data_IF_591067906037
#
_entry.id   IF_591067906037
#
_cell.length_a   1.000
_cell.length_b   1.000
_cell.length_c   1.000
_cell.angle_alpha   90.00
_cell.angle_beta   90.00
_cell.angle_gamma   90.00
#
_symmetry.space_group_name_H-M   'P 1'
#
loop_
_entity.id
_entity.type
_entity.pdbx_description
1 polymer ?
#
# COMPACT_ATOMS: atom_id res chain seq x y z
N UNK A 1 -8.72 16.46 9.54
CA UNK A 1 -8.05 18.03 9.30
C UNK A 1 -7.66 17.88 7.90
N UNK A 2 -7.59 19.59 7.62
CA UNK A 2 -7.12 19.95 6.24
C UNK A 2 -6.70 21.05 5.88
N UNK A 3 -5.32 21.33 5.77
CA UNK A 3 -4.81 22.53 5.85
C UNK A 3 -4.42 22.82 4.38
N UNK A 4 -5.68 24.97 4.73
CA UNK A 4 -5.58 25.39 3.83
C UNK A 4 -4.33 25.86 3.23
N UNK A 5 -4.40 25.74 1.89
CA UNK A 5 -2.95 26.59 1.14
C UNK A 5 -1.61 26.19 1.65
N UNK A 6 -1.72 24.86 2.11
CA UNK A 6 -0.64 24.23 2.88
C UNK A 6 0.70 24.58 2.63
N UNK A 7 1.22 24.29 1.38
CA UNK A 7 2.42 24.73 0.91
C UNK A 7 2.39 26.47 1.08
N UNK A 8 2.06 27.32 1.31
CA UNK A 8 2.32 28.82 1.31
C UNK A 8 2.55 29.11 2.79
N UNK A 9 2.20 28.16 3.92
CA UNK A 9 3.26 28.06 5.18
C UNK A 9 4.22 27.84 5.23
N UNK A 10 5.06 26.99 4.39
CA UNK A 10 6.05 26.48 4.11
C UNK A 10 7.18 28.28 3.94
N UNK A 11 8.13 27.94 5.47
CA UNK A 11 9.12 28.65 5.10
C UNK A 11 9.99 28.55 4.10
N UNK A 12 10.72 29.47 3.44
CA UNK A 12 11.82 29.05 2.65
C UNK A 12 13.35 28.66 3.24
N UNK A 13 13.97 28.60 2.92
CA UNK A 13 15.92 28.50 3.40
C UNK A 13 16.11 29.26 2.49
N UNK A 14 16.44 29.11 1.29
CA UNK A 14 17.06 29.29 0.13
C UNK A 14 16.45 30.71 -0.35
N UNK A 15 16.84 31.44 -1.04
CA UNK A 15 16.83 32.81 -1.41
C UNK A 15 16.26 32.43 -3.18
N UNK A 16 14.83 32.39 -2.95
CA UNK A 16 14.06 32.42 -4.39
C UNK A 16 13.51 33.74 -4.95
N UNK A 17 13.54 33.65 -6.07
CA UNK A 17 13.11 34.99 -7.11
C UNK A 17 12.01 34.98 -8.27
N UNK A 18 11.23 35.23 -8.35
CA UNK A 18 10.28 35.20 -9.27
C UNK A 18 9.77 36.16 -10.28
N UNK A 19 9.72 35.97 -11.52
CA UNK A 19 9.14 37.17 -12.60
C UNK A 19 8.11 38.08 -11.51
N UNK A 20 7.62 39.19 -12.09
CA UNK A 20 6.81 39.39 -11.44
C UNK A 20 5.45 38.84 -12.38
N UNK A 21 4.78 38.77 -11.46
CA UNK A 21 3.07 38.04 -12.03
C UNK A 21 2.38 39.50 -12.84
N UNK A 22 1.80 38.29 -13.96
CA UNK A 22 0.80 38.95 -14.68
C UNK A 22 0.28 40.35 -14.25
N UNK A 23 -0.05 41.50 -14.24
CA UNK A 23 -1.11 42.99 -13.68
C UNK A 23 -0.63 43.00 -12.34
N UNK A 24 0.57 42.73 -11.82
CA UNK A 24 1.31 43.53 -10.42
C UNK A 24 2.54 44.14 -11.17
N UNK A 25 3.00 44.26 -12.70
CA UNK A 25 4.52 44.65 -12.73
C UNK A 25 4.06 46.33 -12.46
N UNK A 26 5.39 46.49 -11.75
CA UNK A 26 5.72 47.94 -11.34
C UNK A 26 5.98 48.56 -12.74
N UNK A 27 5.37 49.53 -13.08
CA UNK A 27 5.33 50.54 -13.89
C UNK A 27 6.71 51.30 -13.48
N UNK A 28 7.80 51.02 -14.53
CA UNK A 28 9.04 51.85 -14.49
C UNK A 28 9.96 50.90 -13.68
N UNK A 29 9.93 49.77 -13.51
CA UNK A 29 10.64 48.71 -12.18
C UNK A 29 10.21 47.25 -13.40
N UNK A 30 10.22 46.99 -14.30
CA UNK A 30 9.36 45.83 -15.40
C UNK A 30 10.61 44.49 -14.98
N UNK A 31 12.01 45.07 -14.93
CA UNK A 31 13.22 44.33 -14.97
C UNK A 31 13.42 43.76 -13.41
N UNK A 32 12.60 44.01 -12.13
CA UNK A 32 12.35 43.62 -11.13
C UNK A 32 11.86 42.35 -10.90
N UNK A 33 12.54 41.60 -9.70
CA UNK A 33 12.02 40.28 -9.70
C UNK A 33 11.55 40.70 -8.48
N UNK A 34 10.19 39.70 -7.67
CA UNK A 34 9.71 39.37 -6.52
C UNK A 34 11.05 38.38 -5.39
N UNK A 35 11.32 38.70 -4.20
CA UNK A 35 11.72 37.75 -3.27
C UNK A 35 10.91 37.04 -2.79
N UNK A 36 10.77 35.88 -2.91
CA UNK A 36 9.66 35.08 -2.62
C UNK A 36 10.48 34.86 -0.62
N UNK A 37 9.42 35.07 0.09
CA UNK A 37 9.39 35.03 1.40
C UNK A 37 8.91 33.27 2.50
N UNK A 38 7.74 33.00 1.49
CA UNK A 38 7.59 31.49 2.18
C UNK A 38 7.27 31.25 0.42
N UNK A 39 7.48 30.04 0.67
CA UNK A 39 6.88 28.63 -0.53
C UNK A 39 5.49 29.48 -1.24
N UNK A 40 5.35 29.02 -2.81
CA UNK A 40 4.65 28.78 -3.85
C UNK A 40 4.45 27.51 -4.46
N UNK A 41 3.23 27.51 -4.41
CA UNK A 41 3.13 26.02 -5.62
C UNK A 41 3.76 26.38 -7.05
N UNK A 42 4.19 25.03 -6.87
CA UNK A 42 5.08 24.68 -8.03
C UNK A 42 6.84 24.57 -8.16
N UNK A 43 7.14 25.34 -7.08
CA UNK A 43 8.16 25.21 -6.76
C UNK A 43 8.67 24.42 -5.70
N UNK A 44 10.04 23.51 -6.50
CA UNK A 44 10.20 22.19 -6.24
C UNK A 44 10.49 21.79 -4.43
N UNK A 45 11.13 23.13 -3.49
CA UNK A 45 11.22 23.16 -2.26
C UNK A 45 9.83 23.25 -1.44
N UNK A 46 8.76 23.47 -1.95
CA UNK A 46 7.22 23.87 -1.86
C UNK A 46 7.11 22.97 -0.66
N UNK A 47 6.88 21.40 -1.01
CA UNK A 47 6.04 20.58 0.04
C UNK A 47 7.34 20.13 1.09
N UNK A 48 8.90 20.35 1.09
CA UNK A 48 9.74 20.55 2.08
C UNK A 48 9.68 21.94 2.82
N UNK A 49 9.33 22.78 2.18
CA UNK A 49 9.42 23.88 3.90
C UNK A 49 7.96 23.97 4.33
N UNK A 50 6.91 23.19 3.25
CA UNK A 50 5.71 22.84 4.43
C UNK A 50 5.76 21.90 4.97
N UNK A 51 6.24 20.97 4.93
CA UNK A 51 6.56 19.37 6.12
C UNK A 51 7.61 19.66 7.38
N UNK A 52 8.49 20.69 6.80
CA UNK A 52 9.51 21.28 7.80
C UNK A 52 8.86 22.33 9.19
N UNK A 53 7.71 23.35 8.71
CA UNK A 53 7.05 23.66 9.59
C UNK A 53 6.49 23.15 10.55
N UNK A 54 5.18 22.26 9.35
CA UNK A 54 4.45 21.28 9.87
C UNK A 54 5.13 20.46 11.47
N UNK A 55 6.11 19.40 10.84
CA UNK A 55 7.57 18.69 12.03
C UNK A 55 7.35 19.91 12.93
N UNK A 56 8.01 21.20 12.94
CA UNK A 56 8.33 22.19 14.01
C UNK A 56 6.95 22.57 15.15
N UNK A 57 5.88 22.79 14.38
CA UNK A 57 4.90 23.09 15.03
C UNK A 57 4.38 21.98 15.78
N UNK A 58 4.50 20.81 15.69
CA UNK A 58 4.04 18.86 15.98
C UNK A 58 4.64 18.53 16.83
N UNK A 59 6.40 19.31 16.46
CA UNK A 59 7.03 18.51 17.92
C UNK A 59 6.73 20.05 19.33
N UNK A 60 6.32 21.35 18.67
CA UNK A 60 6.58 22.65 19.75
C UNK A 60 5.15 21.91 20.92
N UNK A 61 3.88 21.12 19.81
CA UNK A 61 3.21 20.20 20.96
C UNK A 61 2.61 19.63 21.16
N UNK A 62 4.33 18.90 21.72
CA UNK A 62 5.00 17.29 22.07
C UNK A 62 4.42 16.26 21.28
N UNK A 63 4.46 16.20 20.18
CA UNK A 63 4.43 15.23 19.28
C UNK A 63 6.14 15.00 19.10
N UNK A 64 5.94 13.15 18.97
CA UNK A 64 7.42 12.77 18.34
C UNK A 64 7.10 12.33 17.04
N UNK A 65 8.13 12.11 16.53
CA UNK A 65 8.00 11.59 15.01
C UNK A 65 8.81 10.08 14.78
N UNK A 66 7.64 9.32 14.40
CA UNK A 66 8.31 7.96 14.66
C UNK A 66 9.31 8.02 13.82
N UNK A 67 10.49 7.09 14.35
CA UNK A 67 11.58 6.82 13.51
C UNK A 67 11.51 5.38 11.99
N UNK A 68 10.37 5.20 12.33
CA UNK A 68 10.17 4.52 11.03
C UNK A 68 9.48 4.73 10.15
N UNK A 69 8.19 5.60 10.46
CA UNK A 69 7.18 6.21 9.15
C UNK A 69 7.54 7.61 9.50
N UNK A 70 8.05 8.47 9.00
CA UNK A 70 7.91 10.19 9.07
C UNK A 70 7.04 10.96 8.92
N UNK A 71 5.91 10.30 8.16
CA UNK A 71 4.16 10.57 8.04
C UNK A 71 3.62 10.27 9.79
N UNK A 72 4.06 9.89 10.27
CA UNK A 72 3.43 9.21 11.67
C UNK A 72 4.36 9.89 12.76
N UNK A 73 2.92 10.58 13.63
CA UNK A 73 3.54 11.62 14.79
C UNK A 73 3.05 10.70 16.13
N UNK A 74 3.18 10.82 17.18
CA UNK A 74 2.55 10.08 18.48
C UNK A 74 3.04 11.27 19.70
N UNK A 75 1.97 11.39 20.39
CA UNK A 75 1.87 11.83 21.69
C UNK A 75 1.59 11.40 22.91
N UNK A 76 2.40 10.99 24.16
CA UNK A 76 1.78 10.05 25.21
C UNK A 76 1.31 11.33 26.41
N UNK A 77 0.55 11.37 27.04
CA UNK A 77 0.36 11.80 27.73
C UNK A 77 -0.34 10.84 28.86
N UNK A 78 0.32 10.42 30.50
CA UNK A 78 0.20 9.19 31.00
C UNK A 78 -0.31 7.95 30.00
N UNK A 79 -1.62 7.36 30.07
CA UNK A 79 -2.23 6.50 29.23
C UNK A 79 -2.61 6.93 27.78
N UNK A 80 -2.87 7.73 27.93
CA UNK A 80 -3.50 9.02 26.77
C UNK A 80 -2.31 8.51 25.49
N UNK A 81 -3.21 8.04 24.38
CA UNK A 81 -2.53 8.48 22.95
C UNK A 81 -2.61 9.46 22.28
N UNK A 82 -2.32 10.07 21.50
CA UNK A 82 -2.53 10.33 20.21
C UNK A 82 -2.01 10.12 18.74
N UNK A 83 -2.41 9.90 17.84
CA UNK A 83 -1.02 9.09 16.77
C UNK A 83 -1.62 10.37 15.94
N UNK A 84 -1.32 10.81 15.05
CA UNK A 84 -1.49 11.44 13.53
C UNK A 84 -0.53 10.83 12.31
N UNK A 85 -1.44 11.24 11.28
CA UNK A 85 -0.74 10.69 10.03
C UNK A 85 -0.81 11.60 8.81
N UNK A 86 0.57 12.35 8.56
CA UNK A 86 0.05 13.09 7.58
C UNK A 86 0.86 12.94 6.42
N UNK A 87 -0.47 13.52 5.55
CA UNK A 87 -0.36 13.44 3.80
C UNK A 87 -0.48 14.88 3.11
N UNK A 88 0.85 15.36 3.10
CA UNK A 88 0.74 16.60 2.57
C UNK A 88 -0.42 17.67 3.59
N UNK A 89 -1.16 18.07 3.10
CA UNK A 89 -2.49 18.78 3.74
C UNK A 89 -3.07 18.25 4.71
N UNK A 90 -3.43 16.82 4.34
CA UNK A 90 -4.25 16.04 5.35
C UNK A 90 -3.65 15.85 6.58
N UNK A 91 -4.90 16.00 7.65
CA UNK A 91 -4.47 15.05 8.97
C UNK A 91 -5.26 13.95 9.41
N UNK A 92 -4.55 12.80 9.29
CA UNK A 92 -5.45 11.75 10.27
C UNK A 92 -5.14 11.73 11.67
N UNK A 93 -6.27 11.72 12.55
CA UNK A 93 -6.11 11.78 13.80
C UNK A 93 -7.07 10.99 14.68
N UNK A 94 -6.18 9.99 15.38
CA UNK A 94 -6.34 8.88 16.45
C UNK A 94 -6.40 8.99 17.58
N UNK A 95 -7.24 8.75 18.79
CA UNK A 95 -6.34 8.40 20.11
C UNK A 95 -7.36 7.84 20.87
N UNK A 96 -6.67 7.83 22.05
CA UNK A 96 -7.64 6.53 22.91
C UNK A 96 -8.36 8.00 23.95
N UNK A 97 -8.38 8.98 24.36
CA UNK A 97 -9.13 10.51 24.70
C UNK A 97 -9.80 10.94 23.66
N UNK A 98 -11.12 11.21 23.01
CA UNK A 98 -11.55 11.90 22.35
C UNK A 98 -11.49 13.56 22.85
N UNK A 99 -11.59 14.14 23.77
CA UNK A 99 -11.31 15.19 24.48
C UNK A 99 -9.48 16.06 23.50
N UNK A 100 -8.75 15.23 24.06
CA UNK A 100 -7.08 15.22 23.51
C UNK A 100 -7.07 15.13 22.21
N UNK A 101 -7.90 14.71 21.24
CA UNK A 101 -8.34 14.49 19.95
C UNK A 101 -8.88 16.48 19.95
N UNK A 102 -10.12 16.62 20.25
CA UNK A 102 -10.30 17.80 20.14
C UNK A 102 -9.67 19.21 20.59
N UNK A 103 -8.87 19.38 21.78
CA UNK A 103 -7.69 19.77 22.15
C UNK A 103 -6.96 19.77 21.06
N UNK A 104 -6.38 19.34 20.25
CA UNK A 104 -5.39 18.58 19.05
C UNK A 104 -5.70 19.43 18.09
N UNK A 105 -7.29 19.19 17.90
CA UNK A 105 -7.66 19.78 16.97
C UNK A 105 -7.82 22.02 16.71
N UNK A 106 -8.04 22.31 17.71
CA UNK A 106 -8.26 23.64 18.35
C UNK A 106 -6.51 24.48 18.22
N UNK A 107 -5.68 23.57 18.82
CA UNK A 107 -4.22 24.14 18.97
C UNK A 107 -3.97 24.07 17.16
N UNK A 108 -4.05 23.38 16.24
CA UNK A 108 -3.99 23.21 14.88
C UNK A 108 -4.65 24.39 14.51
N UNK A 109 -5.78 24.76 14.40
CA UNK A 109 -6.56 26.01 14.10
C UNK A 109 -6.07 27.09 14.86
N UNK A 110 -5.31 27.17 15.30
CA UNK A 110 -4.70 28.36 16.18
C UNK A 110 -3.62 28.72 15.15
N UNK A 111 -2.91 27.28 14.97
CA UNK A 111 -1.66 27.79 14.17
C UNK A 111 -1.84 27.82 12.82
N UNK A 112 -2.74 27.09 12.10
CA UNK A 112 -3.04 27.32 10.58
C UNK A 112 -4.48 27.12 10.51
N UNK A 113 -4.93 28.06 8.83
CA UNK A 113 -6.03 28.20 8.27
C UNK A 113 -6.23 26.33 8.17
N UNK A 114 -7.25 25.68 9.07
CA UNK A 114 -7.28 24.65 9.02
C UNK A 114 -8.86 24.25 9.22
N UNK A 115 -9.51 22.86 7.88
CA UNK A 115 -10.85 22.71 7.74
C UNK A 115 -10.72 21.35 8.89
N UNK A 116 -12.02 21.49 9.55
CA UNK A 116 -12.22 19.82 10.25
C UNK A 116 -13.58 19.35 9.62
N UNK A 117 -13.17 18.57 8.88
CA UNK A 117 -13.72 17.36 8.36
C UNK A 117 -14.81 16.25 9.07
N UNK A 118 -14.49 16.12 10.54
CA UNK A 118 -15.22 15.28 11.27
C UNK A 118 -14.92 14.04 11.12
N UNK A 119 -15.36 13.20 11.43
CA UNK A 119 -15.21 11.38 11.54
C UNK A 119 -14.56 11.17 9.82
N UNK A 120 -13.11 10.89 9.99
CA UNK A 120 -12.99 9.93 8.76
C UNK A 120 -13.96 9.71 7.89
N UNK A 121 -13.83 9.80 6.87
CA UNK A 121 -15.50 9.44 6.05
C UNK A 121 -14.39 9.41 4.55
N UNK A 122 -13.18 9.89 3.80
CA UNK A 122 -12.85 9.89 2.88
C UNK A 122 -11.27 10.71 3.09
N UNK A 123 -10.47 9.54 2.25
CA UNK A 123 -8.66 9.93 2.70
C UNK A 123 -8.35 9.36 1.58
N UNK A 124 -7.31 10.41 0.36
CA UNK A 124 -6.75 9.64 -0.52
C UNK A 124 -7.48 9.28 -1.71
N UNK A 125 -8.63 9.76 -2.16
CA UNK A 125 -9.81 8.76 -3.00
C UNK A 125 -10.35 7.40 -2.70
N UNK A 126 -9.82 7.17 -0.69
CA UNK A 126 -10.32 6.12 -0.05
C UNK A 126 -11.28 6.43 0.46
N UNK A 127 -12.46 5.86 0.11
CA UNK A 127 -13.78 6.34 0.84
C UNK A 127 -13.79 5.53 2.26
N UNK A 128 -14.09 5.61 3.49
CA UNK A 128 -14.45 5.30 5.06
C UNK A 128 -15.94 5.10 5.21
N UNK A 129 -16.16 4.01 5.97
CA UNK A 129 -17.46 4.28 6.99
C UNK A 129 -16.86 3.61 8.39
N UNK A 130 -17.34 3.94 9.22
CA UNK A 130 -17.11 3.23 10.45
C UNK A 130 -17.97 3.71 11.49
N UNK A 131 -18.20 2.62 12.00
CA UNK A 131 -19.24 1.96 13.00
C UNK A 131 -18.42 0.99 14.11
N UNK A 132 -19.80 0.89 15.08
CA UNK A 132 -19.23 0.45 16.53
C UNK A 132 -18.39 -0.98 16.04
N UNK A 133 -18.96 -2.01 15.30
CA UNK A 133 -18.72 -2.99 14.81
C UNK A 133 -17.44 -3.21 13.97
N UNK A 134 -16.76 -2.07 13.38
CA UNK A 134 -15.92 -1.74 12.49
C UNK A 134 -15.90 -1.04 11.62
N UNK A 135 -14.25 -1.06 10.83
CA UNK A 135 -14.35 0.05 9.70
C UNK A 135 -14.24 -0.56 7.96
N UNK A 136 -14.46 -0.03 7.33
CA UNK A 136 -14.88 -0.43 5.69
C UNK A 136 -14.03 0.74 5.38
N UNK A 137 -13.44 0.10 4.22
CA UNK A 137 -12.54 1.09 2.98
C UNK A 137 -12.35 0.48 1.72
N UNK A 138 -13.23 1.84 1.01
CA UNK A 138 -13.68 1.05 -0.39
C UNK A 138 -13.45 2.07 -1.16
N UNK A 139 -13.15 1.70 -2.83
CA UNK A 139 -13.16 2.75 -3.36
C UNK A 139 -13.87 3.26 -4.61
N UNK A 140 -15.47 2.59 -4.22
CA UNK A 140 -16.71 2.12 -5.08
C UNK A 140 -16.86 3.53 -6.31
N UNK A 141 -16.44 4.83 -6.09
CA UNK A 141 -16.69 5.83 -6.97
C UNK A 141 -15.44 6.31 -7.63
N UNK A 142 -14.13 5.49 -7.43
CA UNK A 142 -13.38 5.49 -8.23
C UNK A 142 -13.60 4.80 -9.03
N UNK A 143 -13.62 3.09 -8.87
CA UNK A 143 -14.18 2.51 -9.66
C UNK A 143 -15.31 2.39 -10.90
N UNK A 144 -15.81 3.01 -10.39
CA UNK A 144 -16.98 3.42 -11.51
C UNK A 144 -16.42 4.44 -12.69
N UNK A 145 -15.70 5.42 -12.06
CA UNK A 145 -14.89 6.60 -12.93
C UNK A 145 -13.94 5.91 -14.13
N UNK A 146 -13.58 4.89 -13.15
CA UNK A 146 -12.26 3.64 -14.41
C UNK A 146 -13.32 2.97 -15.38
N UNK A 147 -14.75 2.89 -14.99
CA UNK A 147 -15.68 1.93 -16.05
C UNK A 147 -15.79 3.11 -17.25
N UNK A 148 -16.84 4.32 -16.54
CA UNK A 148 -17.02 5.48 -17.34
C UNK A 148 -15.83 5.38 -18.37
N UNK A 149 -14.59 6.30 -18.11
CA UNK A 149 -13.31 6.84 -18.77
C UNK A 149 -13.21 5.40 -19.99
N UNK A 150 -12.83 4.56 -19.37
CA UNK A 150 -13.10 3.18 -20.37
C UNK A 150 -13.99 2.24 -21.44
N UNK A 151 -15.01 2.89 -21.21
CA UNK A 151 -16.28 2.72 -21.85
C UNK A 151 -16.79 1.40 -21.66
N UNK A 152 -16.57 0.96 -20.45
CA UNK A 152 -16.88 -0.16 -19.84
C UNK A 152 -17.76 -0.27 -18.91
N UNK A 153 -18.44 0.87 -18.47
CA UNK A 153 -19.95 0.74 -17.30
C UNK A 153 -21.15 -0.32 -17.70
N UNK A 154 -21.31 -0.25 -19.21
CA UNK A 154 -22.57 -1.52 -19.45
C UNK A 154 -21.89 -2.46 -19.57
N UNK A 155 -20.48 -2.97 -19.34
CA UNK A 155 -20.16 -3.60 -19.86
C UNK A 155 -20.73 -5.67 -19.47
N UNK A 156 -20.63 -6.52 -19.89
CA UNK A 156 -21.38 -8.17 -19.71
C UNK A 156 -19.98 -8.42 -18.35
N UNK A 157 -20.78 -8.99 -17.40
CA UNK A 157 -20.26 -9.15 -15.91
C UNK A 157 -19.46 -10.24 -15.66
N UNK A 158 -18.22 -10.36 -14.57
CA UNK A 158 -17.22 -11.40 -14.94
C UNK A 158 -17.53 -11.47 -13.44
N UNK A 159 -16.82 -12.91 -12.86
CA UNK A 159 -16.96 -13.34 -12.04
C UNK A 159 -15.43 -13.64 -11.22
N UNK A 160 -14.73 -13.47 -12.10
CA UNK A 160 -12.96 -13.28 -11.78
C UNK A 160 -12.20 -12.48 -12.56
N UNK A 161 -11.29 -11.85 -12.25
CA UNK A 161 -10.49 -10.51 -12.67
C UNK A 161 -9.62 -11.53 -13.67
N UNK A 162 -9.40 -12.61 -13.56
CA UNK A 162 -8.34 -12.93 -14.71
C UNK A 162 -8.69 -14.73 -14.81
N UNK A 163 -8.71 -15.23 -16.21
CA UNK A 163 -8.73 -16.65 -16.78
C UNK A 163 -7.82 -17.40 -15.90
N UNK A 164 -8.09 -18.61 -15.64
CA UNK A 164 -7.01 -19.82 -14.88
C UNK A 164 -6.60 -20.14 -16.10
N UNK A 165 -5.05 -20.05 -15.72
CA UNK A 165 -3.59 -20.31 -16.65
C UNK A 165 -3.65 -19.50 -17.75
N UNK A 166 -4.13 -18.71 -17.63
CA UNK A 166 -3.85 -17.88 -18.96
C UNK A 166 -2.42 -17.06 -18.52
N UNK A 167 -1.48 -17.53 -20.08
CA UNK A 167 -0.38 -16.85 -20.01
C UNK A 167 -0.36 -15.63 -21.11
N UNK A 168 0.35 -14.50 -20.97
CA UNK A 168 0.60 -13.67 -21.39
C UNK A 168 1.92 -14.06 -22.11
N UNK A 169 2.50 -13.24 -22.91
CA UNK A 169 4.05 -13.15 -23.55
C UNK A 169 4.05 -11.88 -24.72
N UNK A 170 5.37 -10.93 -24.28
CA UNK A 170 5.60 -9.90 -25.05
C UNK A 170 5.74 -10.23 -26.69
N UNK A 171 5.66 -11.63 -26.77
CA UNK A 171 6.32 -11.80 -28.32
C UNK A 171 4.63 -12.65 -29.08
N UNK A 172 3.39 -11.77 -28.32
CA UNK A 172 2.52 -12.33 -29.13
C UNK A 172 2.25 -11.82 -30.46
N UNK A 173 1.78 -12.33 -31.25
CA UNK A 173 1.78 -11.98 -32.69
C UNK A 173 0.41 -11.06 -32.94
N UNK A 174 -0.62 -10.44 -32.28
CA UNK A 174 -1.14 -9.75 -31.61
C UNK A 174 -0.91 -8.64 -32.24
N UNK A 175 -1.83 -7.71 -33.10
CA UNK A 175 -1.91 -6.47 -33.13
C UNK A 175 -1.90 -5.57 -32.01
N UNK A 176 -0.68 -4.56 -32.06
CA UNK A 176 -0.76 -4.02 -31.11
C UNK A 176 -1.52 -2.84 -30.34
N UNK A 177 -1.53 -2.42 -29.79
CA UNK A 177 -3.21 -1.17 -28.95
C UNK A 177 -1.76 -0.26 -28.24
N UNK A 178 -2.87 1.11 -27.86
CA UNK A 178 -2.57 2.27 -27.89
C UNK A 178 -1.82 2.00 -26.59
N UNK A 179 -0.10 2.46 -26.32
CA UNK A 179 0.51 1.83 -24.99
C UNK A 179 0.22 3.01 -24.63
N UNK A 180 -0.54 4.52 -24.36
CA UNK A 180 -0.65 5.46 -23.10
C UNK A 180 -2.33 5.26 -22.87
N UNK A 181 -3.43 4.58 -23.73
CA UNK A 181 -4.29 4.50 -23.01
C UNK A 181 -4.33 3.36 -22.24
N UNK A 182 -3.44 2.37 -22.73
CA UNK A 182 -2.99 0.94 -21.92
C UNK A 182 -2.21 1.65 -20.67
N UNK A 183 -1.38 1.99 -20.66
CA UNK A 183 -0.89 2.30 -19.59
C UNK A 183 -1.78 3.59 -18.77
N UNK A 184 -2.53 4.07 -18.86
CA UNK A 184 -3.78 5.29 -17.74
C UNK A 184 -4.45 3.90 -17.54
N UNK A 185 -5.38 3.07 -17.95
CA UNK A 185 -5.92 2.06 -17.46
C UNK A 185 -5.40 1.70 -16.44
N UNK A 186 -3.76 0.92 -16.52
CA UNK A 186 -3.03 0.48 -15.61
C UNK A 186 -3.06 0.92 -14.21
N UNK A 187 -2.58 2.18 -14.86
CA UNK A 187 -2.54 3.34 -13.83
C UNK A 187 -3.29 2.98 -12.49
N UNK A 188 -4.61 3.34 -12.71
CA UNK A 188 -6.01 3.71 -12.35
C UNK A 188 -5.86 1.67 -11.59
N UNK A 189 -5.73 0.99 -12.30
CA UNK A 189 -6.30 -0.33 -11.34
C UNK A 189 -5.31 -0.13 -10.62
N UNK A 190 -3.84 0.24 -10.36
CA UNK A 190 -2.85 -0.01 -9.58
C UNK A 190 -3.37 0.76 -8.09
N UNK A 191 -4.13 1.54 -8.77
CA UNK A 191 -4.57 2.96 -7.23
C UNK A 191 -5.21 2.40 -6.51
N UNK A 192 -6.49 1.33 -7.54
CA UNK A 192 -7.66 0.29 -6.83
C UNK A 192 -7.12 -0.64 -6.09
N UNK A 193 -6.36 -1.05 -6.41
CA UNK A 193 -5.59 -2.25 -5.63
C UNK A 193 -5.24 -1.98 -3.94
N UNK A 194 -5.26 -0.72 -3.72
CA UNK A 194 -5.14 -0.40 -2.48
C UNK A 194 -6.50 -0.51 -1.35
N UNK A 195 -8.04 -0.70 -2.33
CA UNK A 195 -8.76 -1.23 -1.48
C UNK A 195 -9.28 -2.88 -1.52
N UNK A 196 -8.73 -3.37 -2.97
CA UNK A 196 -8.73 -4.40 -3.81
C UNK A 196 -7.37 -5.53 -3.93
N UNK A 197 -7.80 -6.09 -2.87
CA UNK A 197 -6.46 -7.10 -2.84
C UNK A 197 -6.13 -8.27 -3.62
N UNK A 198 -8.03 -8.58 -3.89
CA UNK A 198 -8.55 -9.86 -5.27
C UNK A 198 -8.37 -9.51 -6.76
N UNK A 199 -8.05 -7.99 -7.27
CA UNK A 199 -7.39 -7.72 -8.03
C UNK A 199 -5.54 -8.10 -8.60
N UNK A 200 -4.88 -8.09 -7.27
CA UNK A 200 -3.36 -7.48 -7.07
C UNK A 200 -2.86 -8.24 -8.27
N UNK A 201 -2.92 -9.56 -8.30
CA UNK A 201 -2.01 -10.30 -9.32
C UNK A 201 -2.23 -10.43 -10.70
N UNK A 202 -3.63 -9.94 -11.15
CA UNK A 202 -4.29 -9.91 -12.13
C UNK A 202 -3.53 -8.82 -12.62
N UNK A 203 -3.76 -7.43 -12.28
CA UNK A 203 -3.08 -6.40 -12.61
C UNK A 203 -1.57 -6.05 -12.61
N UNK A 204 -0.83 -7.08 -11.50
CA UNK A 204 0.73 -7.28 -11.41
C UNK A 204 0.98 -7.71 -12.78
N UNK A 205 0.21 -8.64 -13.74
CA UNK A 205 0.64 -9.54 -14.67
C UNK A 205 0.41 -8.17 -16.02
N UNK A 206 -0.89 -7.77 -16.19
CA UNK A 206 -1.09 -6.95 -17.30
C UNK A 206 -0.40 -5.88 -17.15
N UNK A 207 0.31 -5.30 -16.19
CA UNK A 207 1.19 -4.38 -15.96
C UNK A 207 2.79 -4.58 -16.59
N UNK A 208 2.89 -6.03 -16.92
CA UNK A 208 4.35 -6.53 -17.67
C UNK A 208 4.26 -5.80 -18.81
N UNK A 209 3.27 -5.11 -19.76
CA UNK A 209 3.17 -5.05 -20.80
C UNK A 209 2.60 -3.94 -21.40
N UNK A 210 2.97 -3.11 -20.40
CA UNK A 210 3.04 -1.39 -20.54
C UNK A 210 3.67 -0.57 -21.60
N UNK A 211 4.64 -1.58 -22.25
CA UNK A 211 5.66 -0.44 -22.99
C UNK A 211 4.99 -0.79 -24.52
N UNK A 212 4.72 -2.12 -24.95
CA UNK A 212 4.25 -3.14 -25.85
C UNK A 212 2.94 -3.58 -26.01
N UNK A 213 1.63 -2.91 -25.77
CA UNK A 213 0.56 -4.23 -25.41
C UNK A 213 -0.15 -4.44 -27.05
N UNK A 214 -0.56 -5.49 -26.72
CA UNK A 214 -0.95 -6.14 -27.92
C UNK A 214 -2.64 -6.44 -27.56
N UNK A 215 -3.25 -6.91 -28.70
CA UNK A 215 -5.31 -6.78 -28.81
C UNK A 215 -5.20 -7.93 -27.19
N UNK A 216 -4.93 -8.87 -26.91
CA UNK A 216 -4.51 -9.53 -26.10
C UNK A 216 -4.44 -9.65 -24.43
N UNK A 217 -3.19 -8.55 -24.20
CA UNK A 217 -3.16 -7.74 -23.57
C UNK A 217 -3.96 -6.81 -23.00
N UNK A 218 -4.91 -6.13 -24.07
CA UNK A 218 -5.94 -5.12 -23.20
C UNK A 218 -7.26 -6.05 -23.52
N UNK A 219 -7.29 -7.26 -24.12
CA UNK A 219 -8.46 -8.47 -23.43
C UNK A 219 -8.63 -8.54 -22.21
N UNK A 220 -7.53 -9.31 -21.80
CA UNK A 220 -6.75 -9.70 -20.05
C UNK A 220 -7.39 -7.85 -19.63
N UNK A 221 -6.89 -7.11 -19.41
CA UNK A 221 -7.49 -5.53 -18.91
C UNK A 221 -8.92 -5.25 -18.92
N UNK A 222 -9.41 -5.57 -20.16
CA UNK A 222 -11.29 -5.66 -19.82
C UNK A 222 -11.53 -6.86 -19.23
N UNK A 223 -11.20 -7.86 -18.90
CA UNK A 223 -11.62 -8.71 -17.73
C UNK A 223 -11.42 -8.35 -16.89
N UNK A 224 -10.71 -8.02 -16.29
CA UNK A 224 -10.62 -6.94 -15.02
C UNK A 224 -11.54 -5.99 -14.77
N UNK A 225 -11.47 -5.14 -16.10
CA UNK A 225 -12.71 -3.51 -15.65
C UNK A 225 -14.51 -4.61 -15.49
N UNK A 226 -14.64 -5.65 -16.34
CA UNK A 226 -15.63 -6.73 -16.47
C UNK A 226 -15.58 -7.41 -15.00
N UNK A 227 -14.87 -7.72 -14.10
CA UNK A 227 -15.02 -8.08 -12.51
C UNK A 227 -15.28 -6.95 -11.84
N UNK A 228 -14.88 -5.78 -12.24
CA UNK A 228 -14.46 -4.63 -11.23
C UNK A 228 -16.47 -3.83 -11.42
N UNK A 229 -16.65 -3.84 -12.51
CA UNK A 229 -18.19 -3.61 -13.04
C UNK A 229 -19.27 -4.54 -12.00
N UNK A 230 -18.84 -5.65 -11.81
CA UNK A 230 -19.50 -6.96 -11.19
C UNK A 230 -19.31 -6.57 -9.49
N UNK A 231 -18.69 -5.80 -8.99
CA UNK A 231 -18.00 -5.67 -7.71
C UNK A 231 -17.89 -4.64 -7.12
N UNK A 232 -18.30 -3.48 -7.40
CA UNK A 232 -18.27 -1.84 -7.62
C UNK A 232 -18.22 -1.43 -6.12
N UNK A 233 -18.96 -2.04 -5.17
CA UNK A 233 -19.58 -2.28 -3.44
C UNK A 233 -18.50 -2.46 -2.48
N UNK A 234 -17.84 -3.49 -3.22
CA UNK A 234 -16.68 -4.79 -2.53
C UNK A 234 -15.30 -3.88 -2.00
N UNK A 235 -14.68 -3.97 -0.83
CA UNK A 235 -14.17 -3.15 0.07
C UNK A 235 -13.82 -4.19 1.29
N UNK A 236 -12.55 -3.63 1.97
CA UNK A 236 -11.98 -4.48 2.82
C UNK A 236 -12.57 -4.06 4.15
N UNK A 237 -12.99 -5.12 5.30
CA UNK A 237 -13.59 -4.86 6.60
C UNK A 237 -13.02 -5.47 7.46
N UNK A 238 -12.65 -4.13 8.54
CA UNK A 238 -11.65 -4.18 9.52
C UNK A 238 -13.05 -4.57 10.20
N UNK A 239 -12.50 -5.74 10.88
CA UNK A 239 -13.73 -5.83 12.32
C UNK A 239 -13.09 -5.77 13.83
N UNK A 240 -14.06 -4.93 14.68
CA UNK A 240 -13.07 -4.46 15.95
C UNK A 240 -12.85 -5.90 16.88
N UNK A 241 -11.76 -5.85 17.37
CA UNK A 241 -11.04 -7.35 17.93
C UNK A 241 -10.70 -6.39 19.66
N UNK A 242 -10.74 -7.43 20.61
CA UNK A 242 -10.60 -7.25 22.07
C UNK A 242 -9.20 -7.07 22.39
N UNK A 243 -9.13 -5.81 23.20
CA UNK A 243 -7.78 -5.54 23.08
C UNK A 243 -7.03 -6.44 23.71
N UNK A 244 -5.77 -6.34 23.02
CA UNK A 244 -4.61 -7.05 23.17
C UNK A 244 -4.94 -8.59 22.85
N UNK A 245 -5.82 -8.53 21.71
CA UNK A 245 -6.19 -9.64 20.87
C UNK A 245 -5.06 -9.87 19.54
N UNK A 246 -5.45 -8.48 18.81
CA UNK A 246 -4.47 -8.53 17.40
C UNK A 246 -3.28 -9.05 16.89
N UNK A 247 -2.89 -9.79 16.75
CA UNK A 247 -1.23 -10.49 16.42
C UNK A 247 -1.08 -10.18 15.25
N UNK A 248 0.16 -9.54 14.76
CA UNK A 248 0.56 -9.31 13.38
C UNK A 248 1.03 -10.95 13.18
N UNK A 249 0.54 -11.21 11.99
CA UNK A 249 0.36 -12.68 11.09
C UNK A 249 0.62 -12.52 9.76
N UNK A 250 1.96 -12.70 9.32
CA UNK A 250 2.56 -12.89 7.36
C UNK A 250 1.95 -14.10 7.10
N UNK A 251 1.55 -14.01 5.68
CA UNK A 251 1.38 -15.16 4.47
C UNK A 251 2.41 -14.53 4.04
N UNK A 252 3.41 -15.37 3.51
CA UNK A 252 4.16 -15.51 2.06
C UNK A 252 3.90 -16.81 1.00
N UNK A 253 4.04 -16.60 -0.26
CA UNK A 253 3.48 -17.48 -1.10
C UNK A 253 4.77 -17.10 -2.25
N UNK A 254 4.99 -18.16 -3.40
CA UNK A 254 5.43 -17.90 -4.68
C UNK A 254 5.07 -18.95 -5.42
N UNK A 255 4.69 -18.51 -6.93
CA UNK A 255 4.83 -19.14 -8.30
C UNK A 255 6.56 -19.84 -8.52
N UNK A 256 6.26 -20.79 -9.21
CA UNK A 256 8.09 -21.01 -9.77
C UNK A 256 7.78 -20.77 -11.27
N UNK A 257 8.64 -19.94 -11.61
CA UNK A 257 8.62 -19.53 -13.16
C UNK A 257 7.28 -19.64 -13.84
N UNK A 258 6.00 -18.76 -13.11
CA UNK A 258 5.25 -18.10 -13.64
C UNK A 258 5.16 -17.22 -15.21
N UNK A 259 5.76 -16.66 -14.96
CA UNK A 259 6.42 -15.37 -16.38
C UNK A 259 6.62 -16.06 -17.28
N UNK A 260 5.88 -15.71 -18.15
CA UNK A 260 6.26 -16.85 -19.85
C UNK A 260 7.65 -16.21 -20.65
N UNK A 261 7.86 -15.41 -20.23
CA UNK A 261 8.78 -14.35 -21.15
C UNK A 261 10.18 -14.51 -20.53
N UNK A 262 10.36 -14.71 -19.41
CA UNK A 262 11.77 -14.56 -18.65
C UNK A 262 11.93 -15.48 -17.51
N UNK A 263 10.62 -16.19 -17.42
CA UNK A 263 10.89 -17.45 -16.39
C UNK A 263 10.63 -16.66 -14.57
N UNK A 264 10.40 -15.78 -14.79
CA UNK A 264 10.88 -15.09 -13.20
C UNK A 264 9.64 -15.37 -12.19
N UNK A 265 9.39 -15.98 -11.14
CA UNK A 265 8.67 -16.18 -10.24
C UNK A 265 7.32 -15.15 -9.60
N UNK A 266 6.21 -15.34 -9.52
CA UNK A 266 5.64 -13.59 -8.63
C UNK A 266 5.88 -13.98 -7.07
N UNK A 267 6.22 -13.52 -6.34
CA UNK A 267 6.27 -13.12 -4.85
C UNK A 267 4.68 -12.54 -4.70
N UNK A 268 3.88 -13.39 -3.37
CA UNK A 268 3.12 -12.73 -2.96
C UNK A 268 3.39 -12.11 -1.09
N UNK A 269 2.76 -11.34 -0.82
CA UNK A 269 2.77 -11.51 0.70
C UNK A 269 1.55 -10.60 1.31
N UNK A 270 1.26 -11.02 2.41
CA UNK A 270 -0.06 -10.84 2.90
C UNK A 270 -0.08 -10.67 4.44
N UNK A 271 -0.32 -9.41 5.26
CA UNK A 271 0.02 -9.54 6.47
C UNK A 271 -1.39 -9.01 7.21
N UNK A 272 -2.12 -9.29 8.39
CA UNK A 272 -2.78 -9.69 9.15
C UNK A 272 -2.44 -9.19 10.41
N UNK A 273 -3.71 -8.16 10.85
CA UNK A 273 -3.57 -7.67 12.35
C UNK A 273 -4.72 -8.22 12.93
N UNK A 274 -4.64 -9.38 14.09
CA UNK A 274 -5.99 -10.24 14.55
C UNK A 274 -6.24 -10.65 12.86
N UNK A 275 -7.81 -11.17 12.59
CA UNK A 275 -8.54 -10.85 11.54
C UNK A 275 -8.08 -10.38 10.20
N UNK A 276 -7.85 -9.29 9.85
CA UNK A 276 -8.05 -7.95 9.60
C UNK A 276 -6.46 -8.05 8.45
N UNK A 277 -6.89 -8.40 7.44
CA UNK A 277 -5.38 -7.66 6.24
C UNK A 277 -5.47 -6.66 6.43
N UNK A 278 -4.29 -5.91 6.33
CA UNK A 278 -3.66 -4.57 7.01
C UNK A 278 -2.75 -4.12 5.70
N UNK A 279 -2.27 -5.26 5.02
CA UNK A 279 -1.29 -5.02 3.72
C UNK A 279 -0.79 -5.76 3.29
N UNK A 280 -0.81 -5.81 1.46
CA UNK A 280 -0.37 -6.87 0.72
C UNK A 280 0.54 -6.69 -0.42
N UNK A 281 1.23 -7.90 -1.06
CA UNK A 281 1.76 -7.59 -2.18
C UNK A 281 1.75 -8.22 -2.60
N UNK A 282 1.97 -8.24 -4.60
CA UNK A 282 2.04 -9.36 -5.40
C UNK A 282 3.01 -8.61 -6.34
N UNK A 283 4.23 -9.20 -6.51
CA UNK A 283 5.03 -8.75 -7.47
C UNK A 283 6.48 -9.45 -8.29
N UNK A 284 6.59 -9.37 -9.33
CA UNK A 284 7.73 -10.03 -9.77
C UNK A 284 9.12 -9.91 -9.04
N UNK A 285 9.69 -11.11 -9.03
CA UNK A 285 10.95 -11.26 -8.28
C UNK A 285 11.93 -10.53 -9.58
N UNK A 286 12.62 -10.69 -8.96
CA UNK A 286 14.10 -9.94 -9.58
C UNK A 286 14.98 -11.14 -10.34
N UNK A 287 14.97 -11.92 -9.48
CA UNK A 287 16.00 -13.01 -10.36
C UNK A 287 15.03 -14.10 -10.52
N UNK A 288 15.48 -14.78 -10.95
CA UNK A 288 15.40 -16.90 -11.55
C UNK A 288 15.43 -17.55 -10.82
N UNK A 289 14.56 -18.08 -10.24
CA UNK A 289 14.62 -19.36 -8.93
C UNK A 289 14.73 -20.59 -9.96
N UNK A 290 15.75 -21.13 -9.44
CA UNK A 290 15.91 -22.41 -9.92
C UNK A 290 15.04 -23.49 -9.52
N UNK A 291 14.26 -23.56 -8.05
CA UNK A 291 13.44 -24.21 -7.76
C UNK A 291 12.44 -23.82 -6.93
N UNK A 292 11.14 -24.36 -6.79
CA UNK A 292 10.01 -23.72 -5.83
C UNK A 292 10.48 -23.36 -4.59
N UNK A 293 11.36 -24.52 -4.14
CA UNK A 293 12.08 -24.15 -3.07
C UNK A 293 12.76 -22.62 -2.43
N UNK A 294 13.67 -22.33 -3.80
CA UNK A 294 14.34 -21.19 -3.84
C UNK A 294 13.05 -19.72 -3.79
N UNK A 295 12.46 -20.03 -4.93
CA UNK A 295 10.87 -18.67 -5.18
C UNK A 295 10.59 -18.24 -3.81
N UNK A 296 9.99 -19.81 -2.90
CA UNK A 296 9.41 -19.19 -1.47
C UNK A 296 10.50 -18.99 -0.49
N UNK A 297 11.52 -18.84 -0.76
CA UNK A 297 12.61 -18.37 0.23
C UNK A 297 12.56 -16.98 -0.45
N UNK A 298 12.34 -16.59 -1.30
CA UNK A 298 12.42 -14.97 -2.07
C UNK A 298 11.22 -14.33 -1.27
N UNK A 299 10.39 -15.27 -1.66
CA UNK A 299 8.92 -14.42 -1.22
C UNK A 299 9.09 -14.49 -0.02
N UNK A 300 9.56 -15.54 1.12
CA UNK A 300 9.67 -15.77 2.62
C UNK A 300 10.57 -14.16 2.91
N UNK A 301 11.57 -14.21 2.69
CA UNK A 301 12.39 -12.84 2.88
C UNK A 301 12.17 -11.39 2.55
N UNK A 302 10.96 -11.41 1.57
CA UNK A 302 10.46 -10.16 1.15
C UNK A 302 9.31 -10.06 2.21
N UNK A 303 8.81 -11.62 2.50
CA UNK A 303 7.87 -10.74 4.13
C UNK A 303 8.36 -10.25 5.43
N UNK A 304 9.03 -11.37 5.27
CA UNK A 304 10.06 -11.05 6.80
C UNK A 304 10.88 -9.70 6.90
N UNK A 305 11.23 -9.28 5.64
CA UNK A 305 10.89 -7.31 5.47
C UNK A 305 10.33 -6.97 6.30
N UNK A 306 9.34 -7.12 5.15
CA UNK A 306 7.75 -6.28 5.35
C UNK A 306 7.31 -6.48 7.10
N UNK A 307 7.03 -7.41 7.46
CA UNK A 307 6.88 -7.65 8.68
C UNK A 307 7.50 -7.05 10.13
N UNK A 308 9.25 -7.09 9.91
CA UNK A 308 10.03 -6.29 10.68
C UNK A 308 9.58 -4.66 10.75
N UNK A 309 9.56 -4.18 9.53
CA UNK A 309 9.18 -3.14 9.59
C UNK A 309 7.52 -2.68 10.08
N UNK A 310 6.73 -3.55 9.90
CA UNK A 310 5.08 -3.43 10.43
C UNK A 310 5.45 -3.72 12.20
N UNK A 311 6.25 -4.04 12.51
CA UNK A 311 6.37 -4.85 14.07
C UNK A 311 7.18 -3.63 14.78
N UNK A 312 7.79 -2.96 13.93
CA UNK A 312 8.90 -1.96 14.74
C UNK A 312 8.00 -0.53 15.10
N UNK A 313 7.17 -0.10 13.71
CA UNK A 313 6.06 0.16 13.30
C UNK A 313 4.46 0.61 14.32
N UNK A 314 4.30 -0.93 14.97
CA UNK A 314 3.44 -1.24 15.59
C UNK A 314 4.03 -0.89 17.12
N UNK A 315 4.95 -1.67 17.35
CA UNK A 315 5.46 -1.01 18.91
C UNK A 315 5.99 0.17 18.74
N UNK A 316 6.14 1.03 18.31
CA UNK A 316 6.24 2.33 18.23
C UNK A 316 4.93 3.52 18.32
N UNK A 317 3.73 2.93 17.80
CA UNK A 317 3.05 3.47 17.53
C UNK A 317 2.42 3.51 18.73
N UNK A 318 2.25 1.97 19.77
CA UNK A 318 1.44 1.91 20.72
C UNK A 318 2.82 1.70 22.58
N UNK A 319 3.98 2.09 21.96
CA UNK A 319 4.95 2.64 23.03
C UNK A 319 5.04 0.88 23.59
N UNK A 320 5.37 0.56 23.24
CA UNK A 320 5.46 -1.40 23.53
C UNK A 320 6.76 -1.93 23.11
N UNK A 321 7.49 -2.88 23.46
CA UNK A 321 8.12 -3.84 22.82
C UNK A 321 7.85 -4.36 21.95
N UNK A 322 9.14 -4.12 20.77
CA UNK A 322 8.86 -5.06 19.47
C UNK A 322 8.47 -6.89 20.09
N UNK A 323 7.16 -7.29 19.37
CA UNK A 323 6.79 -8.95 19.49
C UNK A 323 7.59 -9.82 18.24
N UNK A 324 7.77 -10.82 18.50
CA UNK A 324 8.01 -11.41 17.62
C UNK A 324 7.04 -12.04 16.29
N UNK A 325 7.23 -11.62 15.11
CA UNK A 325 6.29 -11.93 13.96
C UNK A 325 6.03 -13.27 13.34
N UNK A 326 4.95 -13.52 13.45
CA UNK A 326 4.38 -15.22 13.08
C UNK A 326 4.56 -15.08 11.60
N UNK A 327 5.31 -15.96 10.86
CA UNK A 327 5.44 -15.77 9.24
C UNK A 327 4.48 -17.26 8.47
N UNK A 328 3.28 -17.36 8.34
CA UNK A 328 3.29 -18.60 7.71
C UNK A 328 3.41 -19.13 6.20
N UNK A 329 4.45 -20.36 6.03
CA UNK A 329 4.79 -20.66 4.88
C UNK A 329 4.26 -22.06 4.40
N UNK A 330 4.20 -22.43 3.12
CA UNK A 330 3.35 -23.37 2.91
C UNK A 330 4.78 -24.67 2.34
N UNK A 331 5.85 -24.44 2.39
CA UNK A 331 7.02 -24.85 1.46
C UNK A 331 7.82 -25.38 2.83
N UNK A 332 7.56 -26.14 3.02
CA UNK A 332 8.31 -27.44 4.29
C UNK A 332 9.92 -27.30 4.08
N UNK A 333 10.94 -26.78 2.47
CA UNK A 333 12.38 -27.42 2.30
C UNK A 333 12.42 -25.88 2.51
N UNK A 334 11.90 -24.60 2.03
CA UNK A 334 11.79 -22.97 2.71
C UNK A 334 12.12 -23.12 3.76
N UNK A 335 10.98 -23.51 4.53
CA UNK A 335 11.01 -23.21 6.22
C UNK A 335 12.19 -23.96 6.83
N UNK A 336 12.59 -25.50 6.41
CA UNK A 336 13.85 -25.76 6.66
C UNK A 336 15.41 -25.24 5.91
N UNK A 337 15.45 -24.85 5.34
CA UNK A 337 16.66 -23.31 4.90
C UNK A 337 16.22 -22.14 5.72
N UNK A 338 15.43 -21.42 6.03
CA UNK A 338 14.96 -20.35 7.05
C UNK A 338 15.90 -20.57 8.42
N UNK A 339 15.95 -22.09 8.63
CA UNK A 339 15.79 -22.41 10.30
C UNK A 339 17.25 -23.23 10.21
N UNK A 340 17.99 -23.89 9.55
CA UNK A 340 19.47 -24.38 9.52
C UNK A 340 20.30 -23.99 8.90
N UNK A 341 21.64 -24.16 9.31
CA UNK A 341 22.96 -22.89 8.70
C UNK A 341 23.18 -23.99 7.65
N UNK A 342 23.14 -25.23 7.53
CA UNK A 342 23.97 -25.88 7.00
C UNK A 342 24.25 -26.57 5.33
N UNK A 343 22.72 -26.32 4.63
CA UNK A 343 22.65 -26.17 3.60
C UNK A 343 23.11 -25.27 2.54
N UNK A 344 24.25 -24.42 2.79
CA UNK A 344 24.93 -23.22 2.05
C UNK A 344 25.40 -23.49 0.64
N UNK A 345 25.65 -25.17 0.20
CA UNK A 345 25.87 -25.02 -0.97
C UNK A 345 25.50 -25.23 -2.23
N UNK A 346 24.40 -25.53 -2.45
CA UNK A 346 23.82 -24.96 -3.55
C UNK A 346 22.67 -23.70 -4.26
N UNK A 347 22.96 -22.57 -3.27
CA UNK A 347 22.24 -21.21 -3.20
C UNK A 347 22.67 -20.29 -3.15
N UNK A 348 24.49 -20.18 -3.75
CA UNK A 348 25.32 -18.73 -3.44
C UNK A 348 24.34 -17.75 -4.02
N UNK A 349 23.76 -17.89 -5.20
CA UNK A 349 23.39 -17.19 -6.14
C UNK A 349 22.04 -15.82 -5.56
N UNK A 350 21.74 -15.86 -4.14
CA UNK A 350 21.07 -15.21 -3.39
C UNK A 350 21.31 -15.23 -1.66
N UNK A 351 22.78 -15.43 -1.77
CA UNK A 351 23.29 -15.48 -0.45
C UNK A 351 23.23 -14.30 0.28
N UNK A 352 22.85 -13.12 0.42
CA UNK A 352 22.48 -12.02 1.17
C UNK A 352 21.43 -12.69 1.80
N UNK A 353 20.08 -12.94 0.99
CA UNK A 353 18.76 -13.14 1.54
C UNK A 353 18.83 -14.50 2.29
N UNK A 354 19.74 -15.11 1.78
CA UNK A 354 20.13 -16.40 2.90
C UNK A 354 19.92 -16.33 4.35
N UNK A 355 21.77 -15.34 4.93
CA UNK A 355 22.19 -14.79 6.01
C UNK A 355 20.79 -14.31 6.36
N UNK A 356 20.56 -13.05 5.63
CA UNK A 356 19.26 -12.41 6.97
C UNK A 356 18.07 -12.70 6.94
N UNK A 357 17.60 -13.89 6.38
CA UNK A 357 15.82 -14.24 7.38
C UNK A 357 16.62 -15.14 8.01
N UNK A 358 17.76 -15.88 7.75
CA UNK A 358 18.10 -16.49 9.04
C UNK A 358 18.55 -15.87 10.59
N UNK A 359 19.13 -15.18 10.08
CA UNK A 359 19.58 -13.93 10.86
C UNK A 359 17.89 -13.43 11.95
N UNK A 360 17.21 -12.82 10.99
CA UNK A 360 16.07 -12.79 11.75
C UNK A 360 15.22 -13.93 12.68
N UNK A 361 15.45 -14.63 12.00
CA UNK A 361 15.05 -16.32 12.98
C UNK A 361 15.53 -16.42 14.03
N UNK A 362 16.61 -16.57 14.04
CA UNK A 362 17.99 -16.91 15.05
C UNK A 362 17.27 -15.79 16.07
N UNK A 363 17.43 -14.88 16.13
CA UNK A 363 17.06 -13.72 16.74
C UNK A 363 16.05 -13.36 17.17
N UNK A 364 15.19 -14.33 17.10
CA UNK A 364 13.77 -14.29 17.43
C UNK A 364 12.94 -12.88 17.06
N UNK A 365 13.32 -12.45 15.70
CA UNK A 365 12.35 -11.53 15.58
C UNK A 365 11.08 -11.93 14.33
N UNK A 366 11.23 -13.35 13.32
CA UNK A 366 10.46 -13.66 12.89
C UNK A 366 10.12 -15.71 13.41
N UNK A 367 9.35 -15.87 13.60
CA UNK A 367 9.04 -17.24 13.47
C UNK A 367 8.52 -17.83 12.65
N UNK A 368 9.18 -18.46 11.90
CA UNK A 368 8.53 -19.01 10.23
C UNK A 368 7.47 -20.38 10.66
N UNK A 369 6.65 -20.47 10.65
CA UNK A 369 5.41 -21.95 10.44
C UNK A 369 5.18 -21.89 9.40
N UNK A 370 4.29 -23.67 9.38
CA UNK A 370 4.33 -24.14 8.11
C UNK A 370 2.53 -23.98 8.39
N UNK A 371 2.15 -23.84 7.48
CA UNK A 371 0.78 -23.91 7.03
C UNK A 371 0.11 -24.05 5.92
N UNK A 372 -1.02 -24.99 5.93
CA UNK A 372 -1.14 -25.85 4.34
C UNK A 372 -1.86 -24.84 3.61
N UNK A 373 -1.24 -25.62 2.11
CA UNK A 373 -1.62 -24.75 0.84
C UNK A 373 -3.29 -24.35 1.02
N UNK A 374 -3.90 -25.17 1.22
CA UNK A 374 -5.68 -24.93 1.30
C UNK A 374 -5.92 -23.58 1.95
N UNK A 375 -5.00 -23.02 2.96
CA UNK A 375 -4.99 -22.39 4.43
C UNK A 375 -4.18 -21.13 3.83
N UNK A 376 -3.41 -21.02 2.94
CA UNK A 376 -2.45 -19.63 2.80
C UNK A 376 -3.44 -18.79 1.75
N UNK A 377 -3.29 -17.80 2.75
CA UNK A 377 -3.91 -16.78 2.59
C UNK A 377 -3.70 -15.64 1.29
N UNK A 378 -2.15 -16.34 1.27
CA UNK A 378 -1.45 -15.52 -0.16
C UNK A 378 -2.08 -16.05 -1.30
N UNK A 379 -2.49 -17.25 -1.53
CA UNK A 379 -2.48 -17.85 -3.00
C UNK A 379 -3.38 -17.57 -3.73
N UNK A 380 -4.31 -16.27 -3.57
CA UNK A 380 -5.43 -15.65 -3.96
C UNK A 380 -4.04 -14.33 -4.93
N UNK A 381 -3.37 -14.12 -4.62
CA UNK A 381 -2.43 -13.34 -4.79
C UNK A 381 -1.50 -13.44 -5.75
N UNK A 382 -1.03 -14.83 -5.97
CA UNK A 382 -0.50 -16.00 -6.52
C UNK A 382 -0.53 -16.09 -8.07
N UNK A 383 -2.09 -16.70 -8.32
CA UNK A 383 -1.93 -17.32 -9.64
C UNK A 383 -3.08 -17.00 -9.91
N UNK A 384 -4.07 -17.14 -10.90
CA UNK A 384 -5.27 -17.38 -11.25
C UNK A 384 -5.77 -18.44 -10.79
N UNK A 385 -6.73 -18.67 -9.58
CA UNK A 385 -7.22 -20.07 -8.88
C UNK A 385 -8.51 -20.20 -9.81
N UNK A 386 -9.46 -21.16 -9.60
CA UNK A 386 -10.75 -21.62 -10.29
C UNK A 386 -11.89 -20.45 -9.21
N UNK A 387 -12.72 -20.22 -9.75
CA UNK A 387 -13.80 -19.68 -9.49
C UNK A 387 -13.94 -19.51 -7.89
N UNK A 388 -14.11 -21.13 -7.77
CA UNK A 388 -15.14 -21.39 -5.98
C UNK A 388 -13.72 -20.80 -5.30
N UNK A 389 -12.98 -21.29 -5.43
CA UNK A 389 -11.39 -20.99 -4.49
C UNK A 389 -11.12 -19.65 -4.39
N UNK A 390 -11.44 -19.05 -5.37
CA UNK A 390 -11.50 -17.43 -5.77
C UNK A 390 -12.47 -17.24 -4.57
N UNK A 391 -13.67 -17.21 -4.92
CA UNK A 391 -14.88 -16.66 -4.04
C UNK A 391 -13.97 -16.93 -2.41
N UNK A 392 -14.09 -18.25 -2.07
CA UNK A 392 -13.44 -18.35 -0.46
C UNK A 392 -12.60 -17.61 0.05
N UNK A 393 -11.41 -17.67 -1.12
CA UNK A 393 -10.17 -16.45 -0.25
C UNK A 393 -10.52 -15.43 -0.54
N UNK A 394 -11.34 -14.72 -1.13
CA UNK A 394 -11.62 -13.60 -0.79
C UNK A 394 -12.32 -13.34 0.37
N UNK A 395 -12.92 -14.19 0.56
CA UNK A 395 -13.64 -13.62 1.60
C UNK A 395 -13.00 -13.85 2.71
N UNK A 396 -12.03 -15.02 3.13
CA UNK A 396 -11.27 -14.87 3.89
C UNK A 396 -10.07 -14.28 3.98
N UNK A 397 -9.83 -13.34 2.92
CA UNK A 397 -8.83 -11.98 3.07
C UNK A 397 -9.63 -10.84 3.61
N UNK A 398 -11.49 -10.87 4.22
CA UNK A 398 -11.67 -9.93 4.99
C UNK A 398 -12.10 -8.60 3.40
N UNK A 399 -12.74 -9.11 2.36
CA UNK A 399 -13.25 -8.74 1.31
C UNK A 399 -14.79 -9.16 1.02
N UNK A 400 -15.19 -8.03 1.21
CA UNK A 400 -17.02 -8.12 1.35
C UNK A 400 -17.80 -6.98 1.11
N UNK A 401 -19.13 -7.17 0.57
CA UNK A 401 -20.14 -5.63 -0.27
C UNK A 401 -19.81 -5.01 1.39
N UNK A 402 -19.38 -3.68 1.18
CA UNK A 402 -19.72 -2.59 2.17
C UNK A 402 -20.32 -1.45 1.92
N UNK A 403 -21.31 -1.37 1.13
CA UNK A 403 -22.14 -0.48 0.58
C UNK A 403 -23.39 -1.12 0.45
#
# INVERSE_FOLDING_TARGET
MDVKSAFLNGELEEEVYVCQPSGYEKKNNEEKVFKLRKALYGLCQAPRAWYSKLDRSLASLGFERSPHEHAVYKRCIGESRLLIGVYVDDLIITGSNPEEIKNFKRQMMEKFNMSDLGLLSYYLGIEVCQTSHGISLCQSGYASKILERTGMADCNSCQTPMESRLKLSKNSEDSFVDATFYRSIIGSLRYLVNTRPNIAYAVGIVSRFMEKPTSQHLAAVKQILRYIRSTLDLGCYYTRTEQGAAKLVGYSDSDLAGDADDRKSTTEVAYFLGGNLVTWVSQKQKVVALSSCEAEYIAATTAACQGIWLNRLRADMRGQAEEEVVLKVDNKSAISLCKNPVHHDRSKHVDTRYHFIRECVENGKIAIDYVATEEQLADIMTKSIGLLKFLEMRHKIGLQTVK
#
